data_IF_701240792225
#
_entry.id   IF_701240792225
#
_cell.length_a   1.000
_cell.length_b   1.000
_cell.length_c   1.000
_cell.angle_alpha   90.00
_cell.angle_beta   90.00
_cell.angle_gamma   90.00
#
_symmetry.space_group_name_H-M   'P 1'
#
loop_
_entity.id
_entity.type
_entity.pdbx_description
1 polymer ?
#
# COMPACT_ATOMS: atom_id res chain seq x y z
N UNK A 1 12.18 -31.04 38.58
CA UNK A 1 12.07 -31.51 37.68
C UNK A 1 12.16 -33.06 37.09
N UNK A 2 11.00 -33.47 36.92
CA UNK A 2 11.52 -34.78 36.25
C UNK A 2 11.77 -34.99 34.80
N UNK A 3 12.37 -36.03 34.07
CA UNK A 3 13.02 -35.94 32.69
C UNK A 3 11.46 -35.99 31.83
N UNK A 4 10.51 -36.39 32.43
CA UNK A 4 9.61 -36.36 31.57
C UNK A 4 8.71 -34.91 31.45
N UNK A 5 9.18 -33.90 32.68
CA UNK A 5 8.34 -32.81 32.46
C UNK A 5 9.10 -31.82 31.77
N UNK A 6 10.38 -32.44 31.53
CA UNK A 6 10.76 -31.41 30.03
C UNK A 6 10.55 -32.26 29.17
N UNK A 7 10.53 -33.08 28.75
CA UNK A 7 9.93 -33.46 27.57
C UNK A 7 9.09 -33.17 27.01
N UNK A 8 7.96 -32.96 28.21
CA UNK A 8 6.53 -32.51 27.67
C UNK A 8 6.85 -31.21 27.38
N UNK A 9 7.49 -29.98 27.88
CA UNK A 9 7.80 -28.69 27.95
C UNK A 9 8.22 -28.50 26.51
N UNK A 10 9.05 -29.56 25.60
CA UNK A 10 9.81 -29.14 24.70
C UNK A 10 8.72 -29.81 23.33
N UNK A 11 8.21 -30.85 23.76
CA UNK A 11 6.99 -30.66 23.30
C UNK A 11 5.52 -29.73 22.79
N UNK A 12 5.31 -28.72 23.85
CA UNK A 12 4.70 -28.05 23.68
C UNK A 12 5.23 -26.23 23.13
N UNK A 13 6.27 -26.55 23.61
CA UNK A 13 7.18 -25.27 22.86
C UNK A 13 7.09 -25.69 20.87
N UNK A 14 7.71 -26.63 20.46
CA UNK A 14 7.64 -27.50 19.47
C UNK A 14 6.26 -26.64 18.74
N UNK A 15 5.13 -27.29 18.90
CA UNK A 15 3.90 -27.57 18.80
C UNK A 15 3.25 -25.54 18.59
N UNK A 16 3.76 -24.73 19.31
CA UNK A 16 3.48 -23.44 19.57
C UNK A 16 4.40 -22.98 18.66
N UNK A 17 5.43 -23.02 18.10
CA UNK A 17 6.60 -22.97 17.15
C UNK A 17 5.91 -23.13 15.76
N UNK A 18 5.14 -23.86 15.76
CA UNK A 18 4.29 -24.81 14.35
C UNK A 18 2.99 -23.85 13.75
N UNK A 19 2.64 -23.73 14.84
CA UNK A 19 1.26 -22.54 14.91
C UNK A 19 1.98 -21.45 14.48
N UNK A 20 2.47 -20.73 14.88
CA UNK A 20 3.34 -19.51 14.98
C UNK A 20 3.78 -19.54 13.69
N UNK A 21 4.67 -20.39 13.44
CA UNK A 21 4.94 -20.72 11.99
C UNK A 21 4.33 -20.67 10.51
N UNK A 22 2.59 -21.31 10.88
CA UNK A 22 2.03 -20.98 10.29
C UNK A 22 0.79 -20.05 10.12
N UNK A 23 0.98 -19.10 11.31
CA UNK A 23 0.26 -18.21 11.45
C UNK A 23 0.79 -16.53 10.75
N UNK A 24 2.39 -17.43 11.23
CA UNK A 24 3.64 -15.72 10.41
C UNK A 24 3.53 -15.97 8.71
N UNK A 25 2.61 -17.29 8.20
CA UNK A 25 2.60 -17.05 6.58
C UNK A 25 1.20 -17.04 6.13
N UNK A 26 0.04 -17.30 7.24
CA UNK A 26 -0.90 -17.30 6.16
C UNK A 26 -1.63 -15.79 6.42
N UNK A 27 -0.86 -15.03 7.17
CA UNK A 27 -1.17 -13.61 7.91
C UNK A 27 -1.01 -12.75 7.07
N UNK A 28 0.02 -12.57 6.56
CA UNK A 28 1.22 -12.14 5.71
C UNK A 28 -0.15 -12.32 4.32
N UNK A 29 -0.13 -13.11 3.57
CA UNK A 29 -0.44 -13.66 2.55
C UNK A 29 -2.05 -13.23 2.66
N UNK A 30 -2.74 -12.88 3.09
CA UNK A 30 -3.90 -12.70 3.37
C UNK A 30 -4.08 -11.29 2.91
N UNK A 31 -2.89 -10.56 3.92
CA UNK A 31 -2.96 -9.24 3.63
C UNK A 31 -2.55 -8.68 2.42
N UNK A 32 -1.34 -9.30 1.95
CA UNK A 32 -0.68 -9.14 -0.03
C UNK A 32 -2.23 -9.11 -0.73
N UNK A 33 -2.93 -10.90 -0.54
CA UNK A 33 -3.91 -10.81 -1.29
C UNK A 33 -5.02 -9.85 -1.97
N UNK A 34 -5.24 -9.36 -0.26
CA UNK A 34 -6.16 -8.07 -0.08
C UNK A 34 -6.04 -6.93 -0.96
N UNK A 35 -4.79 -6.27 -0.57
CA UNK A 35 -4.39 -5.38 -1.56
C UNK A 35 -3.79 -5.52 -2.99
N UNK A 36 -3.56 -6.99 -3.38
CA UNK A 36 -3.46 -6.98 -5.01
C UNK A 36 -4.70 -7.15 -5.39
N UNK A 37 -6.09 -6.92 -4.93
CA UNK A 37 -6.88 -6.76 -5.43
C UNK A 37 -7.86 -5.27 -5.72
N UNK A 38 -7.35 -4.80 -4.38
CA UNK A 38 -7.63 -3.51 -3.85
C UNK A 38 -6.48 -2.48 -4.86
N UNK A 39 -5.48 -2.54 -5.17
CA UNK A 39 -4.73 -1.70 -5.98
C UNK A 39 -4.17 -2.60 -6.89
N UNK A 40 -5.34 -3.50 -7.83
CA UNK A 40 -5.05 -3.55 -9.09
C UNK A 40 -5.27 -2.42 -10.19
N UNK A 41 -4.62 -2.52 -11.46
CA UNK A 41 -5.04 -1.15 -12.26
C UNK A 41 -6.68 -1.05 -12.45
N UNK A 42 -7.42 -2.09 -12.36
CA UNK A 42 -8.59 -1.91 -12.75
C UNK A 42 -9.09 -1.06 -11.12
N UNK A 43 -8.43 -1.46 -10.02
CA UNK A 43 -9.11 -0.25 -9.21
C UNK A 43 -8.33 0.77 -8.81
N UNK A 44 -7.29 1.20 -9.40
CA UNK A 44 -6.53 2.60 -9.27
C UNK A 44 -7.14 2.72 -10.57
N UNK A 45 -8.03 2.34 -11.65
CA UNK A 45 -8.33 3.60 -12.45
C UNK A 45 -9.85 3.50 -11.76
N UNK A 46 -10.38 3.00 -11.14
CA UNK A 46 -12.21 2.94 -10.49
C UNK A 46 -11.28 4.03 -9.99
N UNK A 47 -10.59 4.10 -8.00
CA UNK A 47 -10.15 5.13 -7.44
C UNK A 47 -10.19 6.81 -8.33
N UNK A 48 -9.38 6.52 -9.47
CA UNK A 48 -9.33 7.91 -10.07
C UNK A 48 -10.20 8.48 -10.60
N UNK A 49 -11.74 7.76 -11.30
CA UNK A 49 -12.75 8.22 -11.50
C UNK A 49 -13.59 8.53 -10.24
N UNK A 50 -13.28 8.31 -9.27
CA UNK A 50 -14.02 8.23 -7.98
C UNK A 50 -13.83 9.56 -7.64
N UNK A 51 -12.49 9.92 -7.67
CA UNK A 51 -11.57 11.12 -7.50
C UNK A 51 -12.38 12.26 -8.19
N UNK A 52 -12.03 12.03 -9.51
CA UNK A 52 -12.18 12.80 -10.54
C UNK A 52 -14.10 13.01 -10.38
N UNK A 53 -14.86 12.27 -10.26
CA UNK A 53 -16.30 12.48 -10.20
C UNK A 53 -17.00 13.35 -8.75
N UNK A 54 -15.98 12.79 -8.17
CA UNK A 54 -15.93 13.80 -6.60
C UNK A 54 -15.79 15.52 -6.49
N UNK A 55 -14.96 15.90 -7.31
CA UNK A 55 -14.38 16.85 -7.73
C UNK A 55 -15.78 17.54 -8.43
N UNK A 56 -15.90 16.77 -9.64
CA UNK A 56 -17.02 17.38 -10.83
C UNK A 56 -18.49 17.72 -9.71
N UNK A 57 -18.71 16.96 -8.88
CA UNK A 57 -20.22 16.92 -8.17
C UNK A 57 -19.64 18.56 -7.41
N UNK A 58 -18.43 18.34 -6.35
CA UNK A 58 -18.82 19.49 -5.93
C UNK A 58 -18.49 20.92 -6.27
N UNK A 59 -17.80 21.08 -7.99
CA UNK A 59 -17.99 22.24 -9.12
C UNK A 59 -19.41 22.32 -9.10
N UNK A 60 -20.00 21.25 -9.41
CA UNK A 60 -21.62 21.65 -10.10
C UNK A 60 -22.36 21.93 -8.96
N UNK A 61 -22.09 21.11 -7.75
CA UNK A 61 -22.77 21.82 -6.33
C UNK A 61 -22.67 23.76 -5.85
N UNK A 62 -21.49 24.65 -6.73
CA UNK A 62 -21.45 25.51 -6.27
C UNK A 62 -19.95 25.98 -6.06
N UNK A 63 -19.18 25.12 -5.48
CA UNK A 63 -18.14 24.66 -4.63
C UNK A 63 -17.16 25.73 -5.18
N UNK A 64 -16.50 27.00 -4.19
CA UNK A 64 -15.46 27.25 -5.32
C UNK A 64 -14.12 26.29 -5.95
N UNK A 65 -13.62 26.57 -6.92
CA UNK A 65 -12.81 25.75 -7.59
C UNK A 65 -11.07 25.80 -6.21
N UNK A 66 -10.95 26.51 -5.55
CA UNK A 66 -9.82 26.28 -4.46
C UNK A 66 -10.30 25.22 -3.03
N UNK A 67 -11.57 26.08 -2.96
CA UNK A 67 -12.12 24.41 -2.01
C UNK A 67 -12.45 23.25 -2.73
N UNK A 68 -12.88 23.30 -3.61
CA UNK A 68 -13.15 21.76 -3.87
C UNK A 68 -11.84 21.09 -4.27
N UNK A 69 -11.19 21.56 -5.11
CA UNK A 69 -9.68 21.16 -4.89
C UNK A 69 -8.60 20.44 -3.71
N UNK A 70 -9.04 21.44 -2.51
CA UNK A 70 -8.61 21.03 -1.34
C UNK A 70 -9.20 20.20 -0.43
N UNK A 71 -11.49 19.83 -1.14
CA UNK A 71 -11.58 19.00 -0.31
C UNK A 71 -11.32 17.48 -1.31
N UNK A 72 -11.09 17.46 -2.55
CA UNK A 72 -10.77 16.23 -3.68
C UNK A 72 -9.58 15.65 -2.78
N UNK A 73 -8.37 16.63 -2.74
CA UNK A 73 -7.40 15.88 -2.54
C UNK A 73 -7.22 15.61 -1.32
N UNK A 74 -8.00 15.87 0.03
CA UNK A 74 -8.40 15.28 1.41
C UNK A 74 -8.83 13.75 1.26
N UNK A 75 -10.18 13.67 0.42
CA UNK A 75 -10.67 12.45 0.12
C UNK A 75 -9.55 12.04 -0.70
N UNK A 76 -8.90 12.10 -2.00
CA UNK A 76 -7.71 10.89 -2.28
C UNK A 76 -6.24 11.02 -1.09
N UNK A 77 -6.23 11.70 -0.43
CA UNK A 77 -5.12 11.09 0.98
C UNK A 77 -5.62 10.05 1.57
N UNK A 78 -7.33 10.13 1.33
CA UNK A 78 -7.25 8.70 2.45
C UNK A 78 -6.80 7.12 1.64
N UNK A 79 -6.81 7.10 0.33
CA UNK A 79 -6.45 5.99 -0.14
C UNK A 79 -4.63 5.68 -0.08
N UNK A 80 -4.03 6.78 -0.13
CA UNK A 80 -2.39 7.20 0.20
C UNK A 80 -2.00 6.44 1.42
N UNK A 81 -3.12 6.66 2.57
CA UNK A 81 -2.82 6.69 4.05
C UNK A 81 -3.20 5.15 4.14
N UNK A 82 -3.97 4.52 3.09
CA UNK A 82 -4.40 2.83 3.10
C UNK A 82 -3.00 2.44 2.75
N UNK A 83 -2.54 2.58 1.44
CA UNK A 83 -1.03 2.46 0.45
C UNK A 83 -0.07 2.52 2.01
N UNK A 84 0.38 3.23 2.96
CA UNK A 84 1.34 3.29 3.50
C UNK A 84 1.23 2.11 4.52
N UNK A 85 -0.09 2.03 5.35
CA UNK A 85 -0.26 0.86 6.19
C UNK A 85 0.04 -0.04 5.28
N UNK A 86 -0.05 -0.16 3.70
CA UNK A 86 0.11 -1.57 3.43
C UNK A 86 1.43 -1.79 3.25
N UNK A 87 2.04 -0.59 2.71
CA UNK A 87 3.79 -0.32 2.87
C UNK A 87 4.57 -1.29 3.82
N UNK A 88 4.04 -0.86 5.23
CA UNK A 88 4.08 -1.21 6.46
C UNK A 88 3.95 -2.98 6.89
N UNK A 89 2.76 -3.29 6.05
CA UNK A 89 2.55 -4.06 6.61
C UNK A 89 3.48 -5.32 6.19
N UNK A 90 3.94 -5.14 4.33
CA UNK A 90 4.66 -5.90 3.41
C UNK A 90 6.25 -5.87 4.35
N UNK A 91 6.38 -4.31 4.62
CA UNK A 91 7.67 -4.02 5.24
C UNK A 91 8.28 -5.19 6.42
N UNK A 92 7.32 -5.46 7.19
CA UNK A 92 7.47 -6.75 7.81
C UNK A 92 8.16 -8.11 7.93
N UNK A 93 8.71 -8.34 6.78
CA UNK A 93 9.71 -9.30 6.09
C UNK A 93 11.03 -9.17 5.67
N UNK A 94 11.25 -7.98 5.72
CA UNK A 94 12.53 -7.75 4.81
C UNK A 94 13.98 -6.20 5.55
N UNK A 95 14.26 -7.21 6.27
CA UNK A 95 15.73 -6.83 6.86
C UNK A 95 16.81 -7.76 6.16
N UNK A 96 16.81 -7.49 4.54
CA UNK A 96 17.94 -8.21 3.79
C UNK A 96 17.41 -8.51 2.52
N UNK A 97 17.53 -7.12 1.47
CA UNK A 97 17.63 -7.28 -0.22
C UNK A 97 16.50 -6.53 -0.71
N UNK A 98 16.03 -5.76 -1.57
CA UNK A 98 15.31 -5.01 -2.18
C UNK A 98 14.69 -3.70 -1.54
N UNK A 99 15.88 -2.81 -0.61
CA UNK A 99 15.75 -1.09 -0.84
C UNK A 99 16.25 -0.60 -1.98
N UNK A 100 16.81 -1.53 -3.23
CA UNK A 100 17.50 -1.14 -3.97
C UNK A 100 16.38 -1.20 -5.42
N UNK A 101 16.01 -1.78 -5.88
CA UNK A 101 15.10 -1.84 -6.80
C UNK A 101 13.69 -1.05 -6.89
N UNK A 102 13.25 -0.73 -5.73
CA UNK A 102 12.44 0.26 -5.45
C UNK A 102 12.82 2.05 -5.57
N UNK A 103 13.80 2.09 -5.01
CA UNK A 103 14.47 3.25 -5.56
C UNK A 103 14.47 3.55 -6.68
N UNK A 104 15.34 2.82 -7.40
CA UNK A 104 14.80 2.63 -8.72
C UNK A 104 13.95 2.99 -9.74
N UNK A 105 12.68 1.99 -9.26
CA UNK A 105 11.22 2.34 -9.95
C UNK A 105 11.08 3.62 -10.00
N UNK A 106 11.05 3.92 -8.58
CA UNK A 106 10.49 5.38 -8.07
C UNK A 106 11.26 6.45 -8.49
N UNK A 107 12.38 6.29 -8.89
CA UNK A 107 13.40 7.20 -9.49
C UNK A 107 13.28 7.36 -11.09
N UNK A 108 12.86 6.41 -12.04
CA UNK A 108 12.37 6.14 -13.03
C UNK A 108 11.31 6.97 -13.76
N UNK A 109 10.03 6.62 -12.69
CA UNK A 109 8.47 7.32 -12.97
C UNK A 109 9.00 8.85 -12.42
N UNK A 110 9.71 9.18 -11.67
CA UNK A 110 10.06 10.92 -11.17
C UNK A 110 10.68 11.54 -12.37
N UNK A 111 11.54 10.89 -12.73
CA UNK A 111 12.22 10.88 -14.09
C UNK A 111 11.65 11.29 -15.61
N UNK A 112 10.54 10.59 -15.38
CA UNK A 112 9.47 10.04 -16.79
C UNK A 112 8.62 11.10 -16.35
N UNK A 113 8.28 10.95 -15.52
CA UNK A 113 6.90 12.57 -15.38
C UNK A 113 7.37 14.06 -15.43
N UNK A 114 9.01 13.95 -15.03
CA UNK A 114 9.26 15.60 -14.95
C UNK A 114 9.74 15.54 -16.66
N UNK A 115 10.16 14.96 -17.51
CA UNK A 115 10.70 14.59 -18.67
C UNK A 115 8.99 15.20 -19.42
N UNK A 116 8.28 14.46 -19.31
CA UNK A 116 6.69 14.96 -19.99
C UNK A 116 6.39 16.03 -19.64
N UNK A 117 6.27 16.48 -18.33
CA UNK A 117 6.35 17.96 -17.94
C UNK A 117 7.10 19.03 -18.56
N UNK A 118 8.04 19.22 -18.77
CA UNK A 118 8.50 19.86 -19.58
C UNK A 118 8.90 19.45 -20.91
N UNK A 119 8.11 18.78 -21.78
CA UNK A 119 7.86 18.94 -22.72
C UNK A 119 6.76 19.43 -23.11
N UNK A 120 5.82 19.41 -22.55
CA UNK A 120 4.24 20.56 -22.65
C UNK A 120 4.79 21.57 -22.32
N UNK A 121 5.97 22.13 -21.66
CA UNK A 121 5.84 23.51 -21.12
C UNK A 121 6.66 23.95 -22.60
N UNK A 122 7.37 23.86 -23.51
CA UNK A 122 7.97 23.82 -24.42
C UNK A 122 7.38 23.82 -25.70
N UNK A 123 6.10 23.60 -26.03
CA UNK A 123 5.29 23.26 -26.63
C UNK A 123 3.87 24.12 -26.67
N UNK A 124 3.94 25.28 -26.07
CA UNK A 124 3.22 26.55 -25.68
C UNK A 124 4.44 27.60 -25.90
#
# INVERSE_FOLDING_TARGET
>A
MSEEEKKKKLEDVEELKEVLNVVSQQVPNLIRNIVTSVFSEQAGANMGKAVGAYYKGLKEAGIPEETAVRMTEKYASTFTSLGDVMKMAMSGEKKGKDLSEEIEISKVIKEKTAKDLEKEEKKE
#
